data_IF_554127735439
#
_entry.id   IF_554127735439
#
_cell.length_a   1.000
_cell.length_b   1.000
_cell.length_c   1.000
_cell.angle_alpha   90.00
_cell.angle_beta   90.00
_cell.angle_gamma   90.00
#
_symmetry.space_group_name_H-M   'P 1'
#
loop_
_entity.id
_entity.type
_entity.pdbx_description
1 polymer ?
#
# COMPACT_ATOMS: atom_id res chain seq x y z
N UNK A 1 -51.44 43.37 12.74
CA UNK A 1 -51.72 42.09 13.27
C UNK A 1 -52.12 41.48 11.58
N UNK A 2 -50.48 40.82 11.07
CA UNK A 2 -50.78 40.09 9.85
C UNK A 2 -49.95 38.43 10.27
N UNK A 3 -50.65 37.68 9.72
CA UNK A 3 -50.47 36.17 9.77
C UNK A 3 -49.56 35.57 9.27
N UNK A 4 -48.40 35.13 9.70
CA UNK A 4 -47.45 34.22 8.96
C UNK A 4 -48.04 33.09 8.48
N UNK A 5 -48.38 33.04 7.43
CA UNK A 5 -49.34 31.19 6.76
C UNK A 5 -47.29 30.31 6.13
N UNK A 6 -46.76 29.82 7.54
CA UNK A 6 -45.82 29.47 6.88
C UNK A 6 -46.12 28.32 6.70
N UNK A 7 -46.24 27.29 5.40
CA UNK A 7 -46.81 25.83 4.72
C UNK A 7 -46.12 24.71 5.98
N UNK A 8 -46.63 24.64 6.40
CA UNK A 8 -46.20 23.22 7.03
C UNK A 8 -45.09 22.15 6.18
N UNK A 9 -43.84 22.23 7.00
CA UNK A 9 -43.02 21.57 6.23
C UNK A 9 -43.27 20.19 5.86
N UNK A 10 -43.40 19.51 5.40
CA UNK A 10 -44.00 18.66 5.32
C UNK A 10 -43.56 17.14 6.35
N UNK A 11 -44.10 16.73 7.16
CA UNK A 11 -44.00 16.25 8.73
C UNK A 11 -44.00 14.48 8.04
N UNK A 12 -43.16 13.71 7.66
CA UNK A 12 -43.41 12.23 7.50
C UNK A 12 -42.85 11.82 9.25
N UNK A 13 -43.71 11.14 9.73
CA UNK A 13 -43.59 10.39 11.28
C UNK A 13 -42.32 10.16 11.17
N UNK A 14 -41.57 10.27 12.23
CA UNK A 14 -40.04 9.57 12.28
C UNK A 14 -40.29 7.84 12.56
N UNK A 15 -40.04 7.58 10.63
CA UNK A 15 -39.32 6.24 10.60
C UNK A 15 -37.72 5.99 10.99
N UNK A 16 -37.05 5.02 11.52
CA UNK A 16 -36.06 4.55 11.62
C UNK A 16 -34.40 5.50 10.68
N UNK A 17 -34.44 6.54 10.76
CA UNK A 17 -33.76 7.29 9.53
C UNK A 17 -32.21 6.99 9.63
N UNK A 18 -32.32 5.55 8.77
CA UNK A 18 -30.77 4.88 8.98
C UNK A 18 -29.85 5.76 8.07
N UNK A 19 -28.81 6.09 8.11
CA UNK A 19 -27.48 7.07 7.74
C UNK A 19 -27.21 7.24 6.57
N UNK A 20 -26.70 7.77 5.56
CA UNK A 20 -26.37 7.44 4.60
C UNK A 20 -24.98 6.57 4.96
N UNK A 21 -24.40 6.35 5.63
CA UNK A 21 -23.44 5.11 5.42
C UNK A 21 -24.22 4.12 5.90
N UNK A 22 -24.74 4.11 6.40
CA UNK A 22 -25.20 2.71 6.82
C UNK A 22 -26.53 2.33 5.79
N UNK A 23 -27.19 3.03 4.91
CA UNK A 23 -27.52 2.50 3.72
C UNK A 23 -26.04 1.97 2.79
N UNK A 24 -24.76 2.47 2.76
CA UNK A 24 -23.87 2.64 2.00
C UNK A 24 -23.03 1.05 2.31
N UNK A 25 -23.34 0.70 3.81
CA UNK A 25 -22.55 -0.63 4.00
C UNK A 25 -20.98 -0.29 4.17
N UNK A 26 -20.47 1.17 4.54
CA UNK A 26 -19.40 1.79 4.92
C UNK A 26 -19.56 2.22 6.66
N UNK A 27 -18.13 1.65 7.15
CA UNK A 27 -17.94 2.60 8.55
C UNK A 27 -17.84 4.15 8.36
N UNK A 28 -17.23 4.77 7.47
CA UNK A 28 -16.89 5.64 7.10
C UNK A 28 -17.90 6.78 6.92
N UNK A 29 -17.90 7.84 7.56
CA UNK A 29 -18.82 8.86 7.57
C UNK A 29 -18.95 9.59 5.69
N UNK A 30 -19.74 8.78 5.17
CA UNK A 30 -20.18 9.65 3.86
C UNK A 30 -21.00 11.01 3.86
N UNK A 31 -21.47 11.02 5.00
CA UNK A 31 -21.55 12.78 4.96
C UNK A 31 -20.79 13.86 5.27
N UNK A 32 -19.81 13.56 5.87
CA UNK A 32 -18.19 14.18 6.11
C UNK A 32 -17.43 14.10 5.11
N UNK A 33 -17.22 13.25 4.42
CA UNK A 33 -16.61 12.90 3.20
C UNK A 33 -17.26 14.01 1.86
N UNK A 34 -18.62 13.85 2.14
CA UNK A 34 -19.09 15.29 0.74
C UNK A 34 -19.65 16.42 1.46
N UNK A 35 -19.35 17.02 2.76
CA UNK A 35 -18.98 18.08 3.14
C UNK A 35 -17.77 18.47 2.98
N UNK A 36 -16.41 17.72 2.87
CA UNK A 36 -15.18 18.36 2.83
C UNK A 36 -14.84 18.04 1.35
N UNK A 37 -15.53 17.20 0.43
CA UNK A 37 -15.17 17.18 -1.27
C UNK A 37 -16.23 18.81 -1.65
N UNK A 38 -16.43 18.88 -1.07
CA UNK A 38 -17.53 20.37 -1.50
C UNK A 38 -17.02 21.63 -0.65
N UNK A 39 -16.70 21.44 0.24
CA UNK A 39 -15.24 22.64 0.68
C UNK A 39 -14.06 22.69 -0.46
N UNK A 40 -13.08 21.62 -0.30
CA UNK A 40 -12.63 21.70 -1.78
C UNK A 40 -12.58 21.92 -2.95
N UNK A 41 -13.61 21.85 -3.76
CA UNK A 41 -14.07 22.33 -4.78
C UNK A 41 -15.24 22.56 -5.01
N UNK A 42 -15.39 24.44 -4.54
CA UNK A 42 -16.60 25.50 -4.62
C UNK A 42 -17.18 25.28 -6.04
N UNK A 43 -16.63 25.12 -6.87
CA UNK A 43 -16.62 25.53 -8.56
C UNK A 43 -18.27 24.38 -8.77
N UNK A 44 -17.98 23.09 -8.25
CA UNK A 44 -18.19 21.96 -8.67
C UNK A 44 -19.03 21.11 -7.55
N UNK A 45 -19.95 20.87 -9.19
CA UNK A 45 -21.08 20.05 -8.40
C UNK A 45 -20.88 18.70 -7.93
N UNK A 46 -20.89 18.27 -6.68
CA UNK A 46 -20.95 17.40 -6.05
C UNK A 46 -22.06 16.36 -5.73
N UNK A 47 -21.71 15.29 -6.19
CA UNK A 47 -22.87 14.22 -5.92
C UNK A 47 -22.74 12.97 -5.06
N UNK A 48 -23.68 12.46 -4.42
CA UNK A 48 -23.98 11.89 -2.94
C UNK A 48 -23.08 10.51 -3.61
N UNK A 49 -22.96 9.91 -4.71
CA UNK A 49 -22.20 8.78 -5.11
C UNK A 49 -20.99 9.33 -4.95
N UNK A 50 -20.22 10.06 -5.41
CA UNK A 50 -18.98 10.47 -5.58
C UNK A 50 -18.37 10.19 -3.48
N UNK A 51 -19.49 11.08 -3.00
CA UNK A 51 -19.06 10.95 -1.33
C UNK A 51 -18.78 9.15 -0.83
N UNK A 52 -19.94 8.59 -1.71
CA UNK A 52 -19.91 7.15 -0.70
C UNK A 52 -18.39 6.23 -1.45
N UNK A 53 -18.19 6.76 -2.57
CA UNK A 53 -17.02 6.35 -3.17
C UNK A 53 -15.63 6.72 -2.39
N UNK A 54 -15.60 7.99 -2.07
CA UNK A 54 -14.32 8.22 -1.96
C UNK A 54 -14.69 7.75 -0.46
N UNK A 55 -15.79 7.61 0.14
CA UNK A 55 -15.35 7.00 1.85
C UNK A 55 -14.74 5.18 1.76
N UNK A 56 -15.64 4.58 0.75
CA UNK A 56 -15.48 3.21 0.67
C UNK A 56 -13.91 3.37 0.06
N UNK A 57 -13.33 3.85 -0.51
CA UNK A 57 -11.85 3.92 -0.72
C UNK A 57 -11.06 4.44 -0.23
N UNK A 58 -11.32 5.21 0.46
CA UNK A 58 -10.38 5.28 2.26
C UNK A 58 -10.57 4.19 3.27
N UNK A 59 -11.72 3.76 3.28
CA UNK A 59 -12.25 2.82 4.13
C UNK A 59 -11.76 1.57 3.97
N UNK A 60 -11.53 1.16 2.39
CA UNK A 60 -10.66 -0.24 2.09
C UNK A 60 -9.01 0.18 2.33
N UNK A 61 -8.18 1.30 2.02
CA UNK A 61 -6.99 1.67 2.20
C UNK A 61 -6.77 1.60 3.77
N UNK A 62 -7.42 2.46 4.26
CA UNK A 62 -7.29 1.80 6.17
C UNK A 62 -7.38 0.62 6.45
N UNK A 63 -7.95 -0.09 6.15
CA UNK A 63 -8.21 -1.94 6.48
C UNK A 63 -7.32 -2.49 5.69
N UNK A 64 -6.58 -2.17 4.88
CA UNK A 64 -5.34 -2.80 4.26
C UNK A 64 -3.97 -2.83 5.11
N UNK A 65 -3.73 -0.96 5.46
CA UNK A 65 -2.56 -0.32 6.47
C UNK A 65 -3.07 -1.10 7.65
N UNK A 66 -4.23 -1.56 8.19
CA UNK A 66 -4.36 -1.79 9.94
C UNK A 66 -4.07 -3.63 9.94
N UNK A 67 -4.56 -4.17 8.39
CA UNK A 67 -4.33 -5.56 8.46
C UNK A 67 -2.67 -5.75 8.62
N UNK A 68 -1.81 -5.41 7.44
CA UNK A 68 -0.67 -5.42 7.67
C UNK A 68 0.15 -4.57 8.89
N UNK A 69 -0.52 -4.06 9.22
CA UNK A 69 0.27 -3.21 10.94
C UNK A 69 -0.14 -4.22 12.19
N UNK A 70 -1.08 -4.85 11.70
CA UNK A 70 -1.99 -5.77 12.52
C UNK A 70 -0.90 -7.16 12.66
N UNK A 71 -0.54 -7.59 11.54
CA UNK A 71 0.17 -8.94 11.45
C UNK A 71 1.87 -8.35 12.16
N UNK A 72 2.07 -7.33 11.76
CA UNK A 72 3.51 -6.91 11.97
C UNK A 72 3.63 -6.52 13.70
N UNK A 73 2.36 -6.45 14.05
CA UNK A 73 2.24 -6.14 15.42
C UNK A 73 2.52 -7.62 16.28
N UNK A 74 1.84 -8.38 15.70
CA UNK A 74 1.48 -9.78 15.92
C UNK A 74 3.06 -10.39 15.66
N UNK A 75 4.05 -9.99 15.12
CA UNK A 75 4.94 -10.40 14.47
C UNK A 75 6.16 -10.63 15.75
N UNK A 76 6.08 -8.77 16.73
CA UNK A 76 6.73 -8.17 17.76
C UNK A 76 6.37 -8.55 18.57
N UNK A 77 5.09 -9.55 18.81
CA UNK A 77 4.61 -10.03 19.97
C UNK A 77 3.87 -8.95 20.98
N UNK A 78 3.29 -8.05 20.32
CA UNK A 78 2.52 -6.79 21.00
C UNK A 78 1.53 -6.83 20.45
N UNK A 79 0.39 -6.67 21.04
CA UNK A 79 -1.30 -6.27 20.77
C UNK A 79 -1.92 -5.33 20.63
N UNK A 80 -0.67 -4.18 20.85
CA UNK A 80 -0.79 -2.46 20.09
C UNK A 80 -0.40 -2.39 18.88
N UNK A 81 -1.12 -1.54 17.66
CA UNK A 81 -0.47 -1.42 16.68
C UNK A 81 0.53 -0.02 17.28
N UNK A 82 1.66 0.33 16.95
CA UNK A 82 2.42 1.44 17.11
C UNK A 82 2.96 1.56 15.83
N UNK A 83 3.64 3.41 15.97
CA UNK A 83 4.11 3.61 14.64
C UNK A 83 5.40 3.04 13.90
N UNK A 84 5.91 2.46 14.84
CA UNK A 84 7.05 1.27 13.91
C UNK A 84 5.97 0.12 13.23
N UNK A 85 4.96 -0.44 13.30
CA UNK A 85 4.27 -1.76 13.07
C UNK A 85 3.89 -0.73 11.31
N UNK A 86 3.16 0.30 11.62
CA UNK A 86 2.92 0.96 10.41
C UNK A 86 3.50 1.18 9.45
N UNK A 87 4.75 1.83 10.27
CA UNK A 87 6.04 1.47 8.98
C UNK A 87 6.53 0.34 8.34
N UNK A 88 6.62 -0.47 9.11
CA UNK A 88 7.23 -1.84 8.50
C UNK A 88 6.53 -2.38 7.55
N UNK A 89 4.85 -2.28 7.68
CA UNK A 89 3.35 -2.91 6.93
C UNK A 89 3.72 -2.29 5.74
N UNK A 90 4.40 -0.51 5.50
CA UNK A 90 4.06 0.35 4.52
C UNK A 90 5.54 -0.10 3.67
N UNK A 91 6.69 -0.37 4.39
CA UNK A 91 7.79 -0.44 3.87
C UNK A 91 8.01 -1.88 3.42
N UNK A 92 7.48 -3.18 3.90
CA UNK A 92 7.50 -4.42 3.42
C UNK A 92 6.09 -4.34 2.06
N UNK A 93 5.58 -3.31 2.07
CA UNK A 93 4.47 -3.79 0.84
C UNK A 93 4.72 -2.55 -0.34
N UNK A 94 4.93 -3.23 -1.49
CA UNK A 94 5.50 -2.36 -2.76
C UNK A 94 4.91 -1.31 -3.01
N UNK A 95 3.06 -1.75 -2.81
CA UNK A 95 1.92 -0.65 -3.38
C UNK A 95 1.96 0.37 -2.23
N UNK A 96 1.76 0.46 -0.97
CA UNK A 96 2.02 0.88 -0.31
C UNK A 96 3.30 1.94 -0.19
N UNK A 97 4.34 1.25 -0.18
CA UNK A 97 5.47 2.28 -0.32
C UNK A 97 5.34 3.29 -1.88
N UNK A 98 5.04 3.16 -2.78
CA UNK A 98 4.81 3.47 -4.02
C UNK A 98 3.39 4.66 -3.52
N UNK A 99 2.76 4.64 -2.74
CA UNK A 99 1.83 5.60 -2.83
C UNK A 99 1.95 6.52 -1.29
N UNK A 100 2.61 5.54 -0.78
CA UNK A 100 3.30 6.50 0.31
C UNK A 100 5.10 7.40 0.34
N UNK A 101 5.08 7.63 -1.44
CA UNK A 101 6.18 8.01 -1.53
C UNK A 101 6.59 9.05 -0.84
N UNK A 102 7.86 9.64 -0.56
CA UNK A 102 7.63 11.32 0.76
C UNK A 102 6.47 11.36 1.84
N UNK A 103 6.26 10.69 2.18
CA UNK A 103 5.51 10.67 3.67
C UNK A 103 6.43 10.28 4.83
N UNK A 104 6.67 11.32 5.78
CA UNK A 104 7.31 10.21 7.05
C UNK A 104 7.15 10.14 8.12
N UNK A 105 6.61 8.82 8.40
CA UNK A 105 6.29 8.14 9.36
C UNK A 105 6.66 8.70 11.06
N UNK A 106 6.57 9.55 12.05
CA UNK A 106 7.12 10.15 12.87
C UNK A 106 7.23 8.34 13.49
N UNK A 107 8.24 8.38 14.59
CA UNK A 107 8.35 7.46 15.72
C UNK A 107 8.45 6.31 14.72
N UNK A 108 8.86 5.75 13.36
CA UNK A 108 8.60 4.82 12.63
C UNK A 108 9.97 4.03 12.64
N UNK A 109 10.88 4.58 12.84
CA UNK A 109 12.41 3.99 12.26
C UNK A 109 12.80 3.84 10.83
N UNK A 110 14.11 3.39 11.08
CA UNK A 110 14.05 2.75 9.49
C UNK A 110 14.18 1.10 9.40
N UNK A 111 13.81 0.23 8.27
CA UNK A 111 13.77 -1.37 7.71
C UNK A 111 15.46 -1.67 8.43
N UNK A 112 15.69 -2.56 9.33
CA UNK A 112 17.14 -2.92 9.25
C UNK A 112 17.61 -3.56 8.05
N UNK A 113 18.55 -2.50 7.37
CA UNK A 113 19.72 -3.22 6.57
C UNK A 113 20.41 -2.68 6.70
N UNK A 114 21.87 -3.22 6.54
CA UNK A 114 23.60 -3.39 6.52
C UNK A 114 24.05 -3.72 5.36
N UNK A 115 24.79 -2.68 4.53
CA UNK A 115 25.48 -2.82 3.45
C UNK A 115 26.71 -4.03 3.85
N UNK A 116 26.67 -4.94 3.15
CA UNK A 116 27.60 -6.22 2.96
C UNK A 116 29.23 -5.84 3.21
N UNK A 117 29.50 -4.51 2.57
CA UNK A 117 31.17 -4.07 3.35
C UNK A 117 31.57 -3.91 4.46
N UNK A 118 30.26 -3.45 5.34
CA UNK A 118 30.45 -2.82 6.82
C UNK A 118 30.16 -4.26 8.06
N UNK A 119 30.12 -5.41 7.03
CA UNK A 119 30.01 -7.10 7.47
C UNK A 119 31.88 -7.13 8.13
N UNK A 120 32.07 -7.37 9.79
CA UNK A 120 33.64 -7.58 9.98
C UNK A 120 33.55 -9.30 8.93
N UNK A 121 34.69 -8.89 8.00
CA UNK A 121 35.30 -9.86 7.12
C UNK A 121 36.04 -11.20 8.34
N UNK A 122 34.64 -12.25 8.03
CA UNK A 122 34.67 -13.40 9.26
C UNK A 122 36.23 -13.87 8.47
N UNK A 123 36.78 -13.88 9.28
CA UNK A 123 38.18 -14.26 9.58
C UNK A 123 38.35 -15.76 9.44
N UNK A 124 38.43 -16.08 7.81
CA UNK A 124 38.88 -17.44 8.46
C UNK A 124 40.63 -17.43 8.34
N UNK A 125 41.28 -17.72 9.32
CA UNK A 125 42.56 -17.05 9.64
C UNK A 125 42.95 -18.42 9.28
N UNK A 126 43.61 -18.46 7.91
CA UNK A 126 44.73 -19.25 7.67
C UNK A 126 46.05 -18.10 7.15
N UNK A 127 46.96 -18.35 7.20
CA UNK A 127 48.53 -17.56 7.19
C UNK A 127 49.01 -17.45 5.90
N UNK A 128 48.94 -15.92 5.73
CA UNK A 128 50.62 -15.86 5.41
C UNK A 128 50.92 -14.36 5.20
N UNK A 129 51.65 -14.11 6.17
CA UNK A 129 52.82 -13.19 6.22
C UNK A 129 53.07 -11.85 6.49
N UNK A 130 53.11 -11.20 7.63
CA UNK A 130 53.11 -9.55 7.57
C UNK A 130 54.53 -9.50 7.21
N UNK A 131 54.61 -8.17 6.30
CA UNK A 131 55.50 -6.82 6.67
C UNK A 131 55.12 -5.59 6.00
N UNK A 132 55.30 -4.97 6.91
CA UNK A 132 55.17 -3.39 6.16
C UNK A 132 56.84 -3.29 5.40
N UNK A 133 55.95 -2.17 4.20
CA UNK A 133 57.48 -1.71 3.32
C UNK A 133 56.62 -0.29 3.50
N UNK A 134 57.23 0.77 3.94
CA UNK A 134 57.27 2.32 3.29
C UNK A 134 58.78 2.87 2.81
N UNK A 135 59.22 3.57 2.24
CA UNK A 135 60.40 3.79 1.25
C UNK A 135 60.03 3.05 0.27
N UNK A 136 59.89 4.15 -1.90
CA UNK A 136 61.42 5.01 -1.34
C UNK A 136 60.77 5.99 -2.77
N UNK A 137 60.68 7.18 -2.75
CA UNK A 137 60.70 7.93 -3.63
C UNK A 137 61.58 8.32 -4.56
N UNK A 138 61.38 7.38 -5.73
CA UNK A 138 62.33 7.81 -7.15
C UNK A 138 62.24 6.98 -8.69
N UNK A 139 61.59 8.52 -9.20
CA UNK A 139 61.66 8.31 -10.95
C UNK A 139 62.07 6.82 -11.94
N UNK A 140 60.91 7.31 -12.76
CA UNK A 140 61.23 7.45 -13.90
C UNK A 140 60.16 7.71 -15.18
N UNK A 141 60.01 8.39 -15.50
CA UNK A 141 59.19 8.37 -17.11
C UNK A 141 59.01 7.59 -17.77
N UNK A 142 58.34 6.54 -18.92
CA UNK A 142 58.61 6.88 -19.94
C UNK A 142 56.38 6.64 -20.39
N UNK A 143 56.48 7.82 -21.34
CA UNK A 143 55.22 7.95 -22.00
C UNK A 143 54.29 6.91 -22.56
N UNK A 144 52.98 7.34 -22.22
CA UNK A 144 52.10 7.54 -23.53
C UNK A 144 50.47 7.48 -23.78
N UNK A 145 49.79 8.80 -23.81
CA UNK A 145 48.30 8.79 -24.40
C UNK A 145 48.38 8.47 -25.57
N UNK A 146 46.93 8.45 -26.91
CA UNK A 146 45.83 7.59 -26.42
C UNK A 146 45.97 6.78 -27.67
N UNK A 147 45.00 6.05 -27.99
CA UNK A 147 43.99 5.89 -29.10
C UNK A 147 42.29 4.94 -28.33
N UNK A 148 41.71 5.99 -28.97
CA UNK A 148 40.24 5.45 -29.49
C UNK A 148 40.14 4.30 -29.59
N UNK A 149 38.66 3.51 -30.21
CA UNK A 149 37.65 4.47 -30.25
C UNK A 149 35.90 3.26 -29.86
N UNK A 150 34.99 4.03 -30.55
CA UNK A 150 33.76 3.22 -30.69
C UNK A 150 32.78 2.36 -29.80
N UNK A 151 31.54 2.88 -29.45
CA UNK A 151 30.66 3.26 -30.72
C UNK A 151 29.75 1.50 -30.24
N UNK A 152 27.98 1.85 -30.15
CA UNK A 152 26.80 1.44 -31.13
C UNK A 152 26.39 -0.04 -30.77
N UNK A 153 25.07 -0.51 -29.92
CA UNK A 153 24.82 -1.87 -30.31
C UNK A 153 23.38 -1.53 -29.74
N UNK A 154 22.30 -1.13 -30.20
CA UNK A 154 21.01 -1.62 -30.52
C UNK A 154 20.11 -2.47 -30.08
N UNK A 155 19.89 -3.11 -29.84
CA UNK A 155 18.60 -4.13 -29.75
C UNK A 155 17.15 -3.89 -29.36
N UNK A 156 16.41 -3.65 -30.44
CA UNK A 156 14.89 -3.81 -30.57
C UNK A 156 14.14 -4.66 -29.69
N UNK A 157 13.00 -4.42 -29.49
CA UNK A 157 12.04 -4.97 -28.85
C UNK A 157 10.82 -5.04 -30.13
N UNK A 158 10.24 -6.31 -30.40
CA UNK A 158 9.45 -6.77 -31.06
C UNK A 158 8.20 -7.16 -30.15
N UNK A 159 7.22 -6.58 -30.25
CA UNK A 159 5.91 -7.35 -30.27
C UNK A 159 5.62 -7.95 -31.52
N UNK A 160 4.36 -8.75 -31.80
CA UNK A 160 3.34 -8.47 -31.24
C UNK A 160 2.32 -9.65 -30.50
N UNK A 161 0.79 -9.09 -30.61
CA UNK A 161 -0.27 -9.67 -29.82
C UNK A 161 -1.00 -10.92 -30.81
N UNK A 162 -1.73 -12.02 -29.82
CA UNK A 162 -2.93 -12.57 -30.50
C UNK A 162 -3.58 -12.94 -28.90
N UNK A 163 -4.98 -12.28 -29.46
CA UNK A 163 -6.56 -12.38 -28.64
C UNK A 163 -7.47 -13.04 -29.28
N UNK A 164 -8.18 -14.41 -28.75
CA UNK A 164 -9.38 -14.75 -29.59
C UNK A 164 -9.68 -15.89 -28.38
N UNK A 165 -10.62 -15.63 -27.14
CA UNK A 165 -12.04 -16.33 -27.43
C UNK A 165 -12.36 -18.08 -27.38
N UNK A 166 -12.62 -18.74 -26.55
CA UNK A 166 -14.26 -18.58 -26.19
C UNK A 166 -14.50 -20.09 -26.08
N UNK A 167 -15.49 -19.95 -24.31
CA UNK A 167 -16.92 -20.91 -24.34
C UNK A 167 -16.31 -22.71 -24.23
N UNK A 168 -16.93 -22.69 -23.12
CA UNK A 168 -18.06 -24.26 -22.35
C UNK A 168 -17.31 -25.39 -22.21
N UNK A 169 -17.50 -25.82 -20.95
CA UNK A 169 -18.41 -27.07 -21.14
C UNK A 169 -18.43 -27.50 -19.38
N UNK A 170 -19.73 -27.78 -18.78
CA UNK A 170 -20.10 -28.40 -17.44
C UNK A 170 -20.08 -30.04 -17.84
N UNK A 171 -19.77 -30.90 -16.49
CA UNK A 171 -19.88 -31.94 -15.86
C UNK A 171 -19.11 -32.39 -15.05
N UNK A 172 -19.63 -32.00 -13.60
CA UNK A 172 -20.09 -33.80 -12.52
C UNK A 172 -19.44 -34.34 -12.50
N UNK A 173 -19.62 -34.26 -10.90
CA UNK A 173 -18.81 -35.23 -10.10
C UNK A 173 -19.42 -34.94 -8.31
N UNK A 174 -20.06 -35.34 -7.53
CA UNK A 174 -20.78 -36.35 -7.05
C UNK A 174 -19.83 -37.02 -5.92
N UNK A 175 -20.00 -36.54 -4.60
CA UNK A 175 -19.75 -37.49 -3.52
C UNK A 175 -19.89 -36.92 -2.18
N UNK A 176 -20.87 -37.25 -1.63
CA UNK A 176 -21.54 -37.78 -0.40
C UNK A 176 -21.02 -37.41 1.10
N UNK A 177 -22.21 -37.04 1.68
CA UNK A 177 -22.30 -37.92 2.94
C UNK A 177 -22.78 -36.60 4.47
N UNK A 178 -23.92 -37.22 4.87
CA UNK A 178 -24.48 -37.04 6.24
C UNK A 178 -24.61 -35.37 6.85
N UNK A 179 -25.80 -35.17 6.69
CA UNK A 179 -27.08 -35.99 7.74
C UNK A 179 -26.79 -35.26 9.20
N UNK A 180 -27.75 -34.10 9.52
CA UNK A 180 -28.62 -34.50 10.94
C UNK A 180 -29.47 -33.27 10.86
N UNK A 181 -30.69 -33.27 11.14
CA UNK A 181 -31.88 -32.52 11.90
C UNK A 181 -31.60 -32.35 13.35
N UNK A 182 -31.92 -30.84 13.54
CA UNK A 182 -33.21 -30.26 14.06
C UNK A 182 -33.11 -31.31 15.62
N UNK A 183 -33.18 -30.59 16.85
CA UNK A 183 -33.95 -30.86 17.88
C UNK A 183 -33.81 -29.77 18.48
N UNK A 184 -34.79 -29.29 19.29
CA UNK A 184 -35.49 -28.80 20.18
C UNK A 184 -35.44 -29.20 21.63
N UNK A 185 -34.97 -27.94 22.49
CA UNK A 185 -34.98 -28.29 23.70
C UNK A 185 -35.25 -26.97 24.52
#
# INVERSE_FOLDING_TARGET
MAGSTTAPRGGRKGGDRKSKSARAGVLFSVPRFHRYIKKSTPKSRVTMAAAVYTAAVIEYLTAEVLELSGNAAKDHKKQRINARHIFLAVSIDEELKKLLNGVTIPQGGVLPHINQFLFKSKGSGETTTASPTKLDSSRSNVASAPRTPSALATKSVSAPAKFLTSSSTSKKAAAASSGNAASSA
#
